data_IF_748101272487
#
_entry.id   IF_748101272487
#
_cell.length_a   1.000
_cell.length_b   1.000
_cell.length_c   1.000
_cell.angle_alpha   90.00
_cell.angle_beta   90.00
_cell.angle_gamma   90.00
#
_symmetry.space_group_name_H-M   'P 1'
#
loop_
_entity.id
_entity.type
_entity.pdbx_description
1 polymer ?
#
# COMPACT_ATOMS: atom_id res chain seq x y z
N UNK A 1 -3.54 32.67 -1.31
CA UNK A 1 -4.92 32.27 -1.65
C UNK A 1 -5.04 31.57 -2.84
N UNK A 2 -4.99 30.50 -2.93
CA UNK A 2 -4.78 29.91 -4.54
C UNK A 2 -5.86 29.08 -4.16
N UNK A 3 -6.34 28.75 -5.70
CA UNK A 3 -7.52 28.08 -5.88
C UNK A 3 -7.18 26.62 -6.29
N UNK A 4 -7.61 25.55 -5.25
CA UNK A 4 -7.67 24.20 -5.87
C UNK A 4 -8.99 24.12 -6.52
N UNK A 5 -8.44 23.47 -7.77
CA UNK A 5 -9.25 23.23 -8.92
C UNK A 5 -9.78 22.17 -8.82
N UNK A 6 -10.79 22.04 -7.77
CA UNK A 6 -11.28 20.51 -7.78
C UNK A 6 -12.26 20.09 -9.58
N UNK A 7 -11.98 19.67 -10.14
CA UNK A 7 -12.84 18.84 -11.12
C UNK A 7 -13.64 17.99 -10.17
N UNK A 8 -15.07 18.31 -10.66
CA UNK A 8 -15.75 17.63 -9.93
C UNK A 8 -16.80 18.30 -8.63
N UNK A 9 -17.83 19.00 -8.75
CA UNK A 9 -18.57 19.46 -7.87
C UNK A 9 -19.47 18.44 -6.72
N UNK A 10 -18.23 18.65 -6.32
CA UNK A 10 -18.36 17.99 -5.08
C UNK A 10 -19.12 18.50 -3.45
N UNK A 11 -20.15 17.92 -2.81
CA UNK A 11 -20.31 18.37 -1.85
C UNK A 11 -19.14 17.83 -0.61
N UNK A 12 -18.58 19.15 0.03
CA UNK A 12 -17.24 18.08 0.54
C UNK A 12 -17.84 18.78 1.93
N UNK A 13 -17.45 18.27 3.25
CA UNK A 13 -17.61 19.00 4.62
C UNK A 13 -16.07 18.95 4.83
N UNK A 14 -15.57 20.10 5.56
CA UNK A 14 -14.32 20.00 6.49
C UNK A 14 -14.62 20.13 7.84
N UNK A 15 -13.51 19.58 8.91
CA UNK A 15 -13.96 19.93 9.97
C UNK A 15 -12.59 20.09 10.30
N UNK A 16 -12.47 21.59 11.16
CA UNK A 16 -11.14 21.37 11.50
C UNK A 16 -11.15 22.58 13.02
N UNK A 17 -9.89 22.26 13.72
CA UNK A 17 -9.81 23.04 14.75
C UNK A 17 -10.26 24.20 14.86
N UNK A 18 -11.10 25.28 15.93
CA UNK A 18 -10.76 26.51 15.95
C UNK A 18 -9.64 27.05 16.41
N UNK A 19 -8.75 28.19 15.62
CA UNK A 19 -7.71 28.43 16.18
C UNK A 19 -7.51 29.49 16.88
N UNK A 20 -8.83 30.05 17.36
CA UNK A 20 -8.84 31.44 18.47
C UNK A 20 -9.96 31.22 19.45
N UNK A 21 -9.83 29.97 20.26
CA UNK A 21 -10.96 29.91 21.68
C UNK A 21 -10.21 29.17 22.63
N UNK A 22 -10.60 30.12 23.86
CA UNK A 22 -10.14 29.83 25.16
C UNK A 22 -9.80 28.27 25.09
N UNK A 23 -10.91 27.54 24.97
CA UNK A 23 -10.74 25.78 25.18
C UNK A 23 -10.22 25.18 23.95
N UNK A 24 -9.22 24.17 24.03
CA UNK A 24 -8.91 23.29 23.08
C UNK A 24 -10.28 22.12 22.75
N UNK A 25 -10.07 22.24 20.95
CA UNK A 25 -11.04 21.39 20.72
C UNK A 25 -10.41 19.94 19.98
N UNK A 26 -10.88 18.98 19.92
CA UNK A 26 -10.46 17.46 19.47
C UNK A 26 -11.36 17.28 18.32
N UNK A 27 -10.81 16.67 17.26
CA UNK A 27 -11.45 15.86 16.15
C UNK A 27 -10.32 14.98 16.08
N UNK A 28 -11.28 13.45 16.18
CA UNK A 28 -11.09 11.59 16.41
C UNK A 28 -11.69 11.32 15.32
N UNK A 29 -11.02 10.66 14.37
CA UNK A 29 -11.57 9.66 13.14
C UNK A 29 -11.90 8.50 13.94
N UNK A 30 -13.05 8.27 14.63
CA UNK A 30 -12.99 6.98 15.58
C UNK A 30 -12.71 5.77 13.72
N UNK A 31 -12.51 4.49 14.43
CA UNK A 31 -12.13 3.69 13.57
C UNK A 31 -12.99 2.90 12.08
N UNK A 32 -12.07 3.08 11.25
CA UNK A 32 -12.75 3.32 9.82
C UNK A 32 -13.31 1.51 9.99
N UNK A 33 -14.12 0.79 9.62
CA UNK A 33 -14.73 -0.12 9.64
C UNK A 33 -14.55 -0.42 7.62
N UNK A 34 -14.31 -1.37 6.58
CA UNK A 34 -13.50 -1.17 5.61
C UNK A 34 -14.68 -2.28 5.25
N UNK A 35 -15.77 -2.38 4.02
CA UNK A 35 -16.43 -3.42 3.89
C UNK A 35 -15.36 -4.22 2.83
N UNK A 36 -15.72 -5.60 2.58
CA UNK A 36 -14.81 -6.36 1.94
C UNK A 36 -15.07 -5.91 0.57
N UNK A 37 -13.72 -6.07 -0.45
CA UNK A 37 -13.81 -5.66 -1.49
C UNK A 37 -13.70 -3.80 -2.02
N UNK A 38 -13.93 -3.20 -0.94
CA UNK A 38 -13.34 -1.88 -0.76
C UNK A 38 -12.28 -1.60 -1.46
N UNK A 39 -11.89 -0.84 -2.36
CA UNK A 39 -10.31 -0.30 -3.36
C UNK A 39 -10.50 1.10 -2.13
N UNK A 40 -8.95 0.88 -1.59
CA UNK A 40 -8.46 1.74 -0.98
C UNK A 40 -7.23 2.40 -1.27
N UNK A 41 -7.39 3.84 -1.90
CA UNK A 41 -5.56 4.53 -2.06
C UNK A 41 -5.38 5.44 -1.17
N UNK A 42 -4.00 5.58 -1.05
CA UNK A 42 -3.58 6.42 -0.30
C UNK A 42 -2.53 6.65 -0.95
N UNK A 43 -2.15 8.11 -1.00
CA UNK A 43 -1.78 9.24 -1.51
C UNK A 43 -1.09 10.35 -0.70
N UNK A 44 0.17 10.89 -0.62
CA UNK A 44 0.79 11.96 -0.10
C UNK A 44 0.18 12.96 -1.12
N UNK A 45 0.11 14.11 -0.93
CA UNK A 45 -0.20 15.32 -1.47
C UNK A 45 0.64 16.23 -1.09
N UNK A 46 0.95 17.72 -2.06
CA UNK A 46 1.91 18.51 -2.06
C UNK A 46 1.77 19.34 -1.01
N UNK A 47 1.20 19.07 0.02
CA UNK A 47 0.88 20.09 1.21
C UNK A 47 1.77 19.06 2.56
N UNK A 48 2.40 19.56 3.21
CA UNK A 48 3.14 18.77 4.23
C UNK A 48 2.33 17.94 5.09
N UNK A 49 2.21 17.12 5.70
CA UNK A 49 1.42 16.33 6.68
C UNK A 49 -0.20 15.78 6.59
N UNK A 50 -0.10 16.51 4.92
CA UNK A 50 -1.97 16.05 4.22
C UNK A 50 -1.75 15.03 3.39
N UNK A 51 -2.51 13.93 3.98
CA UNK A 51 -2.95 13.01 2.94
C UNK A 51 -4.15 12.51 2.73
N UNK A 52 -4.11 11.90 1.61
CA UNK A 52 -5.75 11.40 0.82
C UNK A 52 -5.75 10.17 1.03
N UNK A 53 -7.27 10.07 1.56
CA UNK A 53 -7.28 8.87 1.86
C UNK A 53 -8.78 8.71 0.48
N UNK A 54 -8.87 7.95 -0.62
CA UNK A 54 -9.87 7.58 -1.80
C UNK A 54 -10.23 6.20 -1.11
N UNK A 55 -11.53 6.66 -1.11
CA UNK A 55 -12.25 5.02 -1.02
C UNK A 55 -13.35 4.95 -2.19
N UNK A 56 -13.10 3.77 -2.94
CA UNK A 56 -14.63 3.14 -3.74
C UNK A 56 -15.00 2.09 -3.52
N UNK A 57 -16.54 1.83 -3.11
CA UNK A 57 -17.33 0.77 -2.84
C UNK A 57 -18.73 1.15 -1.94
N UNK A 58 -19.04 0.12 -1.38
CA UNK A 58 -20.13 0.80 -0.55
C UNK A 58 -20.35 0.25 0.38
N UNK A 59 -21.45 1.10 1.54
CA UNK A 59 -21.18 0.79 2.67
C UNK A 59 -20.76 1.72 3.71
N UNK A 60 -19.91 1.97 3.09
CA UNK A 60 -18.65 2.70 3.94
C UNK A 60 -19.50 3.47 4.57
N UNK A 61 -19.12 4.13 6.16
CA UNK A 61 -19.50 4.47 7.30
C UNK A 61 -18.75 5.49 7.92
N UNK A 62 -18.57 6.43 7.69
CA UNK A 62 -17.53 7.49 8.31
C UNK A 62 -17.92 8.08 9.93
N UNK A 63 -17.04 8.10 10.75
CA UNK A 63 -17.52 8.78 11.80
C UNK A 63 -16.71 9.09 12.29
N UNK A 64 -16.40 10.59 13.01
CA UNK A 64 -15.69 11.75 13.73
C UNK A 64 -16.56 11.95 15.33
N UNK A 65 -15.56 11.72 15.96
CA UNK A 65 -15.81 12.49 17.16
C UNK A 65 -15.29 13.65 17.44
N UNK A 66 -15.81 14.75 17.60
CA UNK A 66 -15.50 16.14 18.10
C UNK A 66 -15.97 16.56 19.45
N UNK A 67 -15.46 17.28 20.15
CA UNK A 67 -15.31 18.18 21.56
C UNK A 67 -14.92 19.45 21.46
N UNK A 68 -15.17 20.08 22.04
CA UNK A 68 -14.97 21.67 22.48
C UNK A 68 -15.00 22.26 20.90
N UNK A 69 -14.64 23.36 20.69
CA UNK A 69 -14.87 24.37 19.58
C UNK A 69 -14.08 23.65 18.45
N UNK A 70 -14.79 23.49 16.98
CA UNK A 70 -14.57 23.52 15.88
C UNK A 70 -15.69 23.98 14.90
N UNK A 71 -14.80 24.49 13.81
CA UNK A 71 -14.74 24.52 12.76
C UNK A 71 -15.63 23.81 11.81
N UNK A 72 -16.95 23.93 11.46
CA UNK A 72 -17.60 23.01 10.63
C UNK A 72 -17.66 23.77 8.79
N UNK A 73 -16.92 23.35 7.83
CA UNK A 73 -16.98 24.13 6.53
C UNK A 73 -17.84 23.28 5.34
N UNK A 74 -19.01 23.94 5.18
CA UNK A 74 -19.99 23.12 3.62
C UNK A 74 -18.89 23.70 2.24
N UNK A 75 -18.73 23.18 1.21
CA UNK A 75 -18.52 23.53 0.19
C UNK A 75 -19.96 24.82 0.06
N UNK A 76 -19.09 25.93 -1.30
CA UNK A 76 -20.16 27.21 -1.09
C UNK A 76 -20.48 27.80 0.06
N UNK A 77 -20.46 27.37 1.01
CA UNK A 77 -20.84 28.26 2.45
C UNK A 77 -19.69 28.20 3.28
N UNK A 78 -19.56 29.71 4.44
CA UNK A 78 -18.86 30.17 5.55
C UNK A 78 -18.82 29.02 6.35
N UNK A 79 -17.60 28.50 6.96
CA UNK A 79 -17.39 27.80 7.79
C UNK A 79 -17.96 28.41 8.96
N UNK A 80 -18.59 27.69 10.08
CA UNK A 80 -19.49 27.71 11.39
C UNK A 80 -18.72 27.36 12.22
N UNK A 81 -18.37 27.82 13.22
CA UNK A 81 -17.18 27.56 14.45
C UNK A 81 -19.04 27.26 15.78
N UNK A 82 -19.03 26.17 15.79
CA UNK A 82 -19.62 25.29 17.00
C UNK A 82 -18.94 24.33 17.82
N UNK A 83 -19.41 25.36 19.12
CA UNK A 83 -18.47 24.26 20.65
C UNK A 83 -19.17 23.53 21.08
N UNK A 84 -18.56 22.44 20.79
CA UNK A 84 -19.44 21.04 21.46
C UNK A 84 -19.03 20.86 23.11
N UNK A 85 -20.29 21.33 23.97
CA UNK A 85 -19.92 20.96 25.57
C UNK A 85 -19.47 19.63 25.94
N UNK A 86 -19.61 18.47 24.87
CA UNK A 86 -19.50 17.56 25.04
C UNK A 86 -19.33 16.63 23.91
N UNK A 87 -18.46 15.48 24.08
CA UNK A 87 -18.38 15.25 23.10
C UNK A 87 -19.34 14.37 22.07
N UNK A 88 -19.13 14.65 21.23
CA UNK A 88 -20.39 14.26 20.01
C UNK A 88 -19.99 13.64 19.08
N UNK A 89 -20.35 12.46 18.50
CA UNK A 89 -20.59 12.27 17.44
C UNK A 89 -20.93 12.49 16.23
N UNK A 90 -20.90 13.01 14.67
CA UNK A 90 -20.82 13.31 13.83
C UNK A 90 -20.66 11.57 13.14
N UNK A 91 -21.99 11.65 12.10
CA UNK A 91 -22.22 10.47 11.24
C UNK A 91 -21.83 11.27 9.79
N UNK A 92 -20.88 10.66 8.93
CA UNK A 92 -20.80 10.99 7.30
C UNK A 92 -20.79 9.74 6.98
N UNK A 93 -21.85 10.21 5.68
CA UNK A 93 -22.69 9.16 5.16
C UNK A 93 -22.12 9.05 4.06
N UNK A 94 -21.01 9.37 3.19
CA UNK A 94 -20.97 8.93 1.77
C UNK A 94 -21.68 8.29 0.55
N UNK A 95 -21.60 9.06 -0.33
CA UNK A 95 -22.59 8.71 -1.42
C UNK A 95 -22.06 7.49 -2.25
N UNK A 96 -22.78 7.20 -3.38
CA UNK A 96 -22.71 5.95 -4.28
C UNK A 96 -21.10 6.03 -4.74
N UNK A 97 -20.39 7.51 -4.70
CA UNK A 97 -19.49 7.56 -5.52
C UNK A 97 -17.93 7.26 -4.92
N UNK A 98 -16.87 7.49 -5.40
CA UNK A 98 -15.46 7.56 -4.60
C UNK A 98 -15.64 8.79 -3.76
N UNK A 99 -15.17 8.62 -2.28
CA UNK A 99 -14.90 9.47 -1.23
C UNK A 99 -13.39 9.58 -1.18
N UNK A 100 -13.35 11.06 -1.15
CA UNK A 100 -11.99 11.57 -0.87
C UNK A 100 -12.23 11.73 0.78
N UNK A 101 -11.09 11.43 1.86
CA UNK A 101 -10.60 11.95 2.63
C UNK A 101 -9.76 12.15 2.67
N UNK A 102 -9.58 14.09 2.92
CA UNK A 102 -8.48 14.31 3.12
C UNK A 102 -8.41 14.70 4.74
N UNK A 103 -6.83 14.29 5.17
CA UNK A 103 -6.38 13.99 6.28
C UNK A 103 -5.11 14.82 6.67
N UNK A 104 -4.99 16.13 7.43
CA UNK A 104 -4.43 17.03 8.23
C UNK A 104 -3.61 16.48 9.31
N UNK A 105 -2.42 16.25 9.58
CA UNK A 105 -1.76 15.53 10.87
C UNK A 105 -1.22 17.15 11.41
N UNK A 106 -1.56 17.04 12.57
CA UNK A 106 -0.70 18.40 13.54
C UNK A 106 0.62 18.53 13.93
N UNK A 107 1.05 17.22 14.23
CA UNK A 107 2.22 17.03 14.98
C UNK A 107 2.62 15.91 13.66
N UNK A 108 4.42 16.13 13.34
CA UNK A 108 5.16 15.19 12.13
C UNK A 108 5.26 13.91 13.42
N UNK A 109 4.52 13.19 13.60
CA UNK A 109 5.11 11.71 14.15
C UNK A 109 4.16 10.62 13.47
N UNK A 110 5.00 9.73 12.98
CA UNK A 110 4.82 8.71 11.63
C UNK A 110 3.19 7.94 12.42
N UNK A 111 1.97 8.44 11.38
CA UNK A 111 0.81 7.87 12.23
C UNK A 111 1.21 6.13 11.53
N UNK A 112 0.85 5.62 12.57
CA UNK A 112 1.21 3.70 12.52
C UNK A 112 -0.36 3.66 12.52
N UNK A 113 -0.75 2.54 11.48
CA UNK A 113 -1.83 2.28 11.29
C UNK A 113 -1.21 0.88 12.08
N UNK A 114 -2.41 0.71 13.43
CA UNK A 114 -1.57 -0.20 14.56
C UNK A 114 -2.75 -2.15 14.09
N UNK A 115 -3.38 -1.87 12.84
CA UNK A 115 -4.04 -3.30 12.37
C UNK A 115 -3.61 -3.72 11.18
N UNK A 116 -3.52 -5.05 11.43
CA UNK A 116 -2.78 -6.18 10.03
C UNK A 116 -4.27 -5.37 9.20
N UNK A 117 -3.87 -5.07 8.22
CA UNK A 117 -4.82 -4.97 6.88
C UNK A 117 -4.87 -5.80 6.07
N UNK A 118 -5.58 -6.84 5.78
CA UNK A 118 -5.92 -8.16 4.67
C UNK A 118 -6.05 -7.25 3.60
N UNK A 119 -5.40 -7.64 2.78
CA UNK A 119 -5.09 -6.71 1.37
C UNK A 119 -5.28 -7.53 0.06
N UNK A 120 -6.24 -7.81 -1.07
CA UNK A 120 -5.75 -8.28 -1.89
C UNK A 120 -5.12 -7.14 -3.32
N UNK A 121 -4.75 -7.62 -4.17
CA UNK A 121 -4.28 -6.76 -5.52
C UNK A 121 -3.98 -5.67 -4.93
N UNK A 122 -2.52 -5.29 -4.01
CA UNK A 122 -1.88 -4.54 -4.07
C UNK A 122 -1.35 -3.61 -4.81
N UNK A 123 -1.13 -2.37 -4.93
CA UNK A 123 -0.28 -2.17 -6.03
C UNK A 123 0.03 -0.51 -5.84
N UNK A 124 1.62 -0.31 -6.30
CA UNK A 124 2.24 0.56 -5.80
C UNK A 124 2.67 1.34 -7.02
N UNK A 125 1.90 2.64 -7.90
CA UNK A 125 2.04 3.32 -8.82
C UNK A 125 0.77 4.69 -8.69
N UNK A 126 1.50 5.50 -9.94
CA UNK A 126 0.92 6.90 -9.75
C UNK A 126 0.27 6.74 -11.19
N UNK A 127 -1.07 7.25 -11.42
CA UNK A 127 -1.68 6.96 -12.76
C UNK A 127 -1.17 8.88 -12.83
N UNK A 128 -0.63 8.91 -14.35
CA UNK A 128 0.18 10.12 -14.85
C UNK A 128 -0.98 10.48 -16.03
N UNK A 129 -1.40 11.80 -15.82
CA UNK A 129 -2.62 12.36 -16.99
C UNK A 129 -2.39 13.17 -17.63
N UNK A 130 -1.83 13.06 -18.88
CA UNK A 130 -1.70 14.36 -19.88
C UNK A 130 -2.29 14.48 -20.89
N UNK A 131 -3.12 15.55 -21.45
CA UNK A 131 -3.70 16.67 -22.18
C UNK A 131 -2.31 17.09 -23.69
N UNK A 132 -2.41 16.47 -24.80
CA UNK A 132 -1.48 16.74 -25.63
C UNK A 132 -1.90 16.50 -26.78
N UNK A 133 -2.30 17.75 -27.48
CA UNK A 133 -2.77 17.60 -28.59
C UNK A 133 -4.61 17.01 -28.65
N UNK A 134 -5.00 17.58 -28.11
CA UNK A 134 -6.38 17.10 -27.85
C UNK A 134 -6.88 15.40 -27.71
N UNK A 135 -5.76 14.56 -27.55
CA UNK A 135 -5.58 13.46 -26.99
C UNK A 135 -5.28 13.15 -25.18
N UNK A 136 -5.90 12.32 -24.40
CA UNK A 136 -5.74 12.25 -23.13
C UNK A 136 -4.96 10.81 -22.81
N UNK A 137 -3.40 11.25 -22.68
CA UNK A 137 -2.24 10.02 -22.78
C UNK A 137 -2.15 9.73 -21.08
N UNK A 138 -2.99 8.66 -20.47
CA UNK A 138 -2.63 7.96 -19.09
C UNK A 138 -1.54 7.16 -19.45
N UNK A 139 -0.69 7.52 -18.62
CA UNK A 139 0.78 6.54 -18.33
C UNK A 139 0.64 6.10 -17.05
N UNK A 140 0.78 4.72 -16.18
CA UNK A 140 1.45 4.13 -15.01
C UNK A 140 3.06 5.04 -14.85
N UNK A 141 3.15 5.13 -13.59
CA UNK A 141 4.53 5.64 -13.16
C UNK A 141 4.57 5.12 -11.46
N UNK A 142 6.15 4.43 -11.44
CA UNK A 142 6.48 4.21 -10.32
C UNK A 142 6.39 4.66 -8.90
N UNK A 143 6.01 4.86 -7.99
CA UNK A 143 5.67 5.21 -6.78
C UNK A 143 7.00 5.34 -5.55
N UNK A 144 8.26 3.88 -6.02
CA UNK A 144 8.80 3.06 -5.53
C UNK A 144 10.30 4.68 -5.32
N UNK A 145 10.12 4.69 -4.18
CA UNK A 145 11.52 5.58 -3.08
C UNK A 145 12.76 4.85 -3.45
N UNK A 146 12.23 3.45 -2.29
CA UNK A 146 13.11 2.69 -2.23
C UNK A 146 12.51 1.50 -1.85
N UNK A 147 12.95 -0.02 -1.24
CA UNK A 147 12.61 -1.21 -0.10
C UNK A 147 13.30 -2.47 -0.50
N UNK A 148 12.66 -3.27 -0.04
CA UNK A 148 13.37 -4.92 0.26
C UNK A 148 12.41 -5.71 -0.03
N UNK A 149 12.37 -6.25 -0.80
CA UNK A 149 11.69 -7.74 -1.10
C UNK A 149 12.62 -9.27 0.09
N UNK A 150 11.61 -9.39 0.39
CA UNK A 150 11.76 -10.75 1.23
C UNK A 150 11.64 -12.09 0.77
N UNK A 151 12.19 -13.07 -0.11
CA UNK A 151 11.64 -14.23 -0.65
C UNK A 151 11.95 -15.08 0.76
N UNK A 152 10.89 -15.99 1.34
CA UNK A 152 10.90 -16.76 2.16
C UNK A 152 10.71 -17.84 1.58
N UNK A 153 10.26 -18.71 0.43
CA UNK A 153 10.62 -19.19 -0.36
C UNK A 153 12.09 -19.56 -1.30
N UNK A 154 12.70 -18.72 -0.60
CA UNK A 154 14.26 -18.51 -1.07
C UNK A 154 15.42 -18.94 -0.18
N UNK A 155 14.75 -19.29 1.40
CA UNK A 155 15.16 -18.92 2.53
C UNK A 155 15.86 -17.84 2.89
N UNK A 156 14.63 -16.69 2.49
CA UNK A 156 14.66 -15.06 3.31
C UNK A 156 15.49 -14.47 2.16
N UNK A 157 15.96 -14.82 1.01
CA UNK A 157 16.54 -14.11 0.51
C UNK A 157 16.79 -12.67 0.24
N UNK A 158 17.02 -11.75 0.28
CA UNK A 158 16.41 -10.22 0.14
C UNK A 158 17.17 -9.77 -1.33
N UNK A 159 16.39 -8.76 -1.76
CA UNK A 159 16.38 -8.21 -2.76
C UNK A 159 16.19 -6.56 -2.54
N UNK A 160 17.55 -5.55 -3.07
CA UNK A 160 16.91 -4.05 -2.94
C UNK A 160 15.93 -4.01 -4.30
N UNK A 161 14.85 -2.99 -4.02
CA UNK A 161 14.11 -2.18 -5.23
C UNK A 161 15.10 -0.89 -4.88
N UNK A 162 15.37 -0.45 -6.22
CA UNK A 162 15.44 1.04 -6.37
C UNK A 162 14.54 1.94 -6.54
N UNK A 163 14.55 3.09 -6.23
CA UNK A 163 14.23 4.18 -6.57
C UNK A 163 13.69 4.30 -8.34
N UNK A 164 12.23 4.77 -8.20
CA UNK A 164 11.68 4.81 -9.80
C UNK A 164 11.30 3.50 -10.21
N UNK A 165 12.21 2.34 -9.80
CA UNK A 165 11.86 1.03 -10.46
C UNK A 165 10.36 0.73 -10.34
N UNK A 166 9.86 0.62 -11.02
CA UNK A 166 8.21 0.32 -11.14
C UNK A 166 8.52 -1.49 -10.71
N UNK A 167 6.91 -1.87 -9.74
CA UNK A 167 7.02 -2.90 -9.51
C UNK A 167 5.21 -3.56 -9.62
N UNK A 168 5.15 -4.44 -9.94
CA UNK A 168 4.05 -4.97 -10.45
C UNK A 168 3.71 -6.29 -10.01
N UNK A 169 2.72 -6.64 -9.92
CA UNK A 169 2.17 -7.93 -9.25
C UNK A 169 0.35 -8.42 -10.19
N UNK A 170 0.61 -9.45 -10.81
CA UNK A 170 -0.39 -9.94 -11.17
C UNK A 170 -1.35 -10.01 -10.45
N UNK A 171 -0.79 -10.53 -9.03
CA UNK A 171 -1.97 -11.07 -8.25
C UNK A 171 -1.50 -11.04 -6.92
N UNK A 172 -2.04 -10.39 -5.67
CA UNK A 172 -1.04 -10.13 -4.39
C UNK A 172 -2.44 -10.55 -3.54
N UNK A 173 -2.12 -11.15 -2.52
CA UNK A 173 -3.18 -12.23 -1.63
C UNK A 173 -2.19 -11.87 0.10
N UNK A 174 -2.44 -11.38 0.92
CA UNK A 174 -1.75 -11.35 2.20
C UNK A 174 -2.08 -10.47 3.21
N UNK A 175 -1.66 -9.20 3.92
CA UNK A 175 -1.41 -8.26 5.08
C UNK A 175 -0.72 -7.06 4.83
N UNK A 176 -1.05 -5.88 5.27
CA UNK A 176 -0.42 -5.07 5.13
C UNK A 176 -0.14 -5.25 6.97
N UNK A 177 1.12 -5.47 7.05
CA UNK A 177 1.43 -5.39 8.70
C UNK A 177 1.74 -4.14 9.51
N UNK A 178 2.71 -3.00 8.47
CA UNK A 178 2.39 -1.70 8.79
C UNK A 178 2.44 -0.93 7.82
N UNK A 179 1.81 0.60 8.15
CA UNK A 179 1.94 0.93 7.54
C UNK A 179 1.86 2.57 8.29
N UNK A 180 2.90 3.08 7.74
CA UNK A 180 3.71 4.55 8.52
C UNK A 180 3.29 5.84 7.12
N UNK A 181 2.93 6.73 7.73
CA UNK A 181 2.91 8.45 7.20
C UNK A 181 3.67 9.11 7.30
N UNK A 182 4.63 9.19 6.72
CA UNK A 182 5.46 10.47 7.00
C UNK A 182 5.60 11.97 5.82
N UNK A 183 6.22 12.83 6.16
CA UNK A 183 5.54 14.30 5.70
C UNK A 183 5.91 13.92 4.20
N UNK A 184 6.74 13.38 3.80
CA UNK A 184 6.63 13.10 2.26
C UNK A 184 6.83 11.61 1.45
N UNK A 185 6.74 11.09 2.52
CA UNK A 185 6.27 9.34 1.60
C UNK A 185 5.54 8.77 2.50
N UNK A 186 5.16 7.39 2.39
CA UNK A 186 4.67 6.36 2.94
C UNK A 186 5.30 5.20 3.03
N UNK A 187 5.35 4.53 4.40
CA UNK A 187 6.32 3.36 5.02
C UNK A 187 5.41 2.06 4.50
N UNK A 188 5.48 1.24 4.09
CA UNK A 188 4.59 0.14 3.96
C UNK A 188 5.56 -1.18 3.90
N UNK A 189 4.87 -2.25 5.27
CA UNK A 189 5.16 -3.18 5.16
C UNK A 189 4.05 -4.32 4.97
N UNK A 190 4.56 -5.03 3.69
CA UNK A 190 3.10 -6.13 2.97
C UNK A 190 3.81 -7.49 3.00
N UNK A 191 2.75 -8.40 4.08
CA UNK A 191 3.28 -9.94 3.71
C UNK A 191 2.40 -10.65 3.54
N UNK A 192 2.62 -11.43 2.58
CA UNK A 192 1.70 -12.01 1.65
C UNK A 192 2.51 -13.03 0.19
N UNK A 193 1.34 -13.50 -0.50
CA UNK A 193 1.25 -14.69 -1.39
C UNK A 193 1.39 -13.65 -2.48
N UNK A 194 2.37 -13.78 -3.75
CA UNK A 194 2.30 -12.54 -4.57
C UNK A 194 2.32 -13.91 -6.13
N UNK A 195 2.05 -13.35 -7.02
CA UNK A 195 2.32 -14.06 -8.37
C UNK A 195 2.32 -12.82 -9.73
N UNK A 196 3.18 -13.52 -10.27
CA UNK A 196 3.29 -12.81 -12.18
C UNK A 196 4.51 -11.20 -10.91
N UNK A 197 5.01 -11.11 -10.59
CA UNK A 197 5.95 -10.32 -10.11
C UNK A 197 6.94 -9.54 -10.98
N UNK A 198 6.93 -8.51 -11.38
CA UNK A 198 7.82 -7.86 -12.26
C UNK A 198 8.47 -6.68 -12.15
N UNK A 199 9.37 -6.33 -12.45
CA UNK A 199 9.98 -4.74 -12.56
C UNK A 199 10.84 -4.00 -13.59
N UNK A 200 10.40 -2.72 -13.42
CA UNK A 200 10.71 -2.48 -14.74
C UNK A 200 9.84 -1.41 -15.69
N UNK A 201 9.80 -1.03 -16.34
CA UNK A 201 9.09 -0.07 -17.59
C UNK A 201 9.23 -0.64 -19.08
N UNK A 202 8.26 -0.65 -19.88
CA UNK A 202 8.53 -0.68 -21.57
C UNK A 202 9.43 -2.26 -21.66
N UNK A 203 9.87 -1.99 -22.35
CA UNK A 203 10.43 -3.12 -23.12
C UNK A 203 11.63 -4.19 -22.14
N UNK A 204 12.23 -3.17 -21.03
CA UNK A 204 13.13 -3.46 -19.59
C UNK A 204 12.45 -4.09 -19.19
N UNK A 205 11.03 -4.65 -19.33
CA UNK A 205 10.46 -5.25 -17.95
C UNK A 205 11.27 -6.66 -17.75
N UNK A 206 11.60 -7.08 -16.24
CA UNK A 206 12.34 -8.46 -15.81
C UNK A 206 11.40 -9.28 -14.90
N UNK A 207 10.90 -10.24 -14.74
CA UNK A 207 10.62 -11.51 -13.94
C UNK A 207 11.27 -11.42 -12.90
N UNK A 208 10.85 -11.15 -11.58
CA UNK A 208 11.37 -11.32 -9.94
C UNK A 208 10.56 -12.24 -9.56
N UNK A 209 9.57 -13.25 -10.31
CA UNK A 209 9.41 -14.47 -9.35
C UNK A 209 10.75 -15.32 -9.26
N UNK A 210 11.26 -16.32 -8.37
CA UNK A 210 12.00 -17.32 -8.60
C UNK A 210 11.89 -18.52 -9.62
N UNK A 211 12.87 -18.86 -9.95
CA UNK A 211 12.88 -19.64 -10.53
C UNK A 211 12.75 -20.62 -10.30
N UNK A 212 12.30 -22.55 -10.70
CA UNK A 212 12.39 -23.59 -10.47
C UNK A 212 13.93 -24.41 -9.48
N UNK A 213 14.88 -23.46 -10.10
CA UNK A 213 16.00 -23.76 -10.19
C UNK A 213 16.27 -23.00 -8.92
N UNK A 214 16.15 -22.18 -8.74
CA UNK A 214 16.45 -21.20 -7.78
C UNK A 214 15.87 -21.68 -6.04
N UNK A 215 14.48 -22.95 -6.68
CA UNK A 215 13.34 -22.52 -5.07
C UNK A 215 14.31 -24.23 -4.97
N UNK A 216 14.73 -25.19 -5.66
CA UNK A 216 15.00 -26.61 -5.15
C UNK A 216 16.32 -25.83 -4.75
N UNK A 217 17.31 -24.98 -5.05
CA UNK A 217 18.66 -24.45 -4.43
C UNK A 217 18.80 -24.47 -3.07
N UNK A 218 17.22 -23.81 -3.02
CA UNK A 218 17.19 -23.07 -1.36
C UNK A 218 16.72 -24.49 -0.60
N UNK A 219 15.96 -25.29 -1.00
CA UNK A 219 15.21 -25.97 -0.14
C UNK A 219 16.47 -27.46 -0.06
N UNK A 220 17.63 -27.11 -0.03
CA UNK A 220 18.61 -28.38 0.29
C UNK A 220 18.37 -29.35 -0.50
N UNK A 221 17.63 -29.75 -1.67
CA UNK A 221 17.44 -30.45 -2.39
C UNK A 221 18.67 -31.18 -3.18
N UNK A 222 19.30 -30.00 -3.71
CA UNK A 222 20.60 -30.63 -4.34
C UNK A 222 21.56 -30.95 -3.52
N UNK A 223 22.29 -30.96 -2.83
CA UNK A 223 23.04 -31.29 -1.34
C UNK A 223 22.61 -33.39 -1.49
N UNK A 224 21.22 -33.03 -1.52
CA UNK A 224 20.72 -34.46 -1.09
C UNK A 224 20.36 -35.41 -2.61
N UNK A 225 19.73 -34.59 -4.00
CA UNK A 225 20.54 -35.19 -5.06
C UNK A 225 21.44 -35.42 -5.80
N UNK A 226 23.03 -34.36 -5.42
CA UNK A 226 23.73 -35.13 -5.19
C UNK A 226 24.37 -36.35 -4.26
N UNK A 227 23.69 -36.05 -3.62
CA UNK A 227 24.43 -37.31 -2.56
C UNK A 227 23.67 -38.86 -2.60
N UNK A 228 22.36 -38.83 -3.20
CA UNK A 228 21.95 -39.89 -3.79
C UNK A 228 22.34 -40.67 -5.07
N UNK A 229 22.95 -39.67 -5.87
CA UNK A 229 23.53 -39.70 -7.21
C UNK A 229 25.21 -40.27 -6.91
N UNK A 230 25.85 -40.02 -6.47
CA UNK A 230 26.89 -40.21 -5.42
C UNK A 230 26.96 -41.77 -4.98
N UNK A 231 25.99 -41.61 -3.90
CA UNK A 231 25.94 -43.20 -3.37
C UNK A 231 25.72 -44.10 -4.76
N UNK A 232 24.05 -43.95 -5.81
CA UNK A 232 23.85 -44.72 -6.70
C UNK A 232 25.21 -45.38 -7.71
N UNK A 233 25.87 -44.11 -7.86
CA UNK A 233 27.38 -44.04 -8.86
C UNK A 233 28.14 -44.86 -7.87
N UNK A 234 28.40 -44.87 -6.92
CA UNK A 234 29.04 -46.26 -5.57
C UNK A 234 28.13 -47.62 -5.52
N UNK A 235 27.22 -47.57 -5.62
CA UNK A 235 26.80 -49.15 -5.78
C UNK A 235 26.91 -49.43 -6.80
N UNK A 236 26.74 -48.81 -8.06
CA UNK A 236 27.01 -49.54 -9.56
C UNK A 236 28.23 -49.94 -9.60
N UNK A 237 29.23 -48.95 -9.44
CA UNK A 237 30.78 -49.47 -9.55
C UNK A 237 30.96 -50.77 -8.51
N UNK A 238 30.66 -50.57 -7.48
CA UNK A 238 30.71 -51.62 -6.67
C UNK A 238 30.20 -53.15 -7.54
N UNK A 239 29.01 -52.94 -7.79
CA UNK A 239 28.05 -54.28 -8.14
C UNK A 239 29.04 -54.80 -9.95
N UNK A 240 29.13 -53.92 -10.95
CA UNK A 240 29.96 -53.86 -11.69
C UNK A 240 31.58 -54.60 -11.37
N UNK A 241 32.18 -54.21 -10.37
CA UNK A 241 33.45 -54.35 -9.63
C UNK A 241 33.34 -55.92 -9.07
N UNK A 242 32.32 -56.52 -8.03
CA UNK A 242 31.58 -57.58 -8.10
C UNK A 242 31.69 -58.54 -9.45
N UNK A 243 30.78 -58.37 -10.11
CA UNK A 243 30.66 -58.97 -11.28
C UNK A 243 31.79 -59.40 -12.47
N UNK A 244 32.87 -59.02 -12.16
CA UNK A 244 34.27 -59.26 -12.79
C UNK A 244 34.48 -58.00 -13.79
N UNK A 245 33.70 -57.37 -14.00
CA UNK A 245 33.85 -55.76 -14.83
C UNK A 245 35.10 -55.10 -15.15
N UNK A 246 36.07 -55.26 -15.33
CA UNK A 246 36.71 -54.16 -15.43
C UNK A 246 36.87 -53.06 -15.97
N UNK A 247 36.44 -51.70 -15.26
CA UNK A 247 36.17 -50.20 -16.08
C UNK A 247 37.27 -49.53 -16.21
#
# INVERSE_FOLDING_TARGET
KTPHTSEGGEQAIRLSLAAEAERKGTITLAALMLPAGTHVRLRTTNVPNLFRLSFKGTGLVLRAHVSGPVQIGWYGAPAEQIDFLRPTSILLQPGPSEVDLDLTFTEASSVMLSRQLSTENLSLLRIEQFAESGFMIVRRASTLLSGTLYFESLNGRERRLRSAEALHFNTSKGEIRTLLLHDNHISLNFYGRVGGMTSGSGDSQRSLMPTYLEYLQARHGLSLLWGTTLYLFGLLIGVLRWLGVSI
#
